data_IF_312262246969
#
_entry.id   IF_312262246969
#
_cell.length_a   1.000
_cell.length_b   1.000
_cell.length_c   1.000
_cell.angle_alpha   90.00
_cell.angle_beta   90.00
_cell.angle_gamma   90.00
#
_symmetry.space_group_name_H-M   'P 1'
#
loop_
_entity.id
_entity.type
_entity.pdbx_description
1 polymer ?
#
# COMPACT_ATOMS: atom_id res chain seq x y z
N UNK A 1 -18.22 19.06 -7.89
CA UNK A 1 -18.03 18.64 -9.84
C UNK A 1 -17.23 17.32 -9.66
N UNK A 2 -16.04 17.37 -9.43
CA UNK A 2 -14.80 16.19 -9.41
C UNK A 2 -15.80 15.00 -9.11
N UNK A 3 -15.98 15.08 -7.45
CA UNK A 3 -16.39 14.25 -6.67
C UNK A 3 -17.69 12.90 -6.88
N UNK A 4 -18.90 14.31 -7.76
CA UNK A 4 -20.21 13.60 -8.18
C UNK A 4 -19.78 12.60 -9.18
N UNK A 5 -18.99 13.42 -10.30
CA UNK A 5 -18.55 12.50 -12.00
C UNK A 5 -17.96 11.10 -11.87
N UNK A 6 -16.98 11.30 -10.29
CA UNK A 6 -16.36 10.29 -10.10
C UNK A 6 -17.54 9.30 -9.55
N UNK A 7 -18.09 9.68 -8.43
CA UNK A 7 -19.07 8.36 -8.17
C UNK A 7 -20.43 7.83 -8.82
N UNK A 8 -20.21 8.95 -9.75
CA UNK A 8 -21.64 8.10 -11.37
C UNK A 8 -20.42 7.31 -11.89
N UNK A 9 -19.07 7.12 -11.95
CA UNK A 9 -18.40 6.72 -12.79
C UNK A 9 -18.07 5.65 -12.12
N UNK A 10 -17.88 5.47 -10.43
CA UNK A 10 -17.80 4.22 -10.15
C UNK A 10 -18.76 3.45 -9.56
N UNK A 11 -19.99 3.92 -9.78
CA UNK A 11 -21.34 3.63 -9.28
C UNK A 11 -22.07 2.91 -10.84
N UNK A 12 -21.35 2.77 -11.84
CA UNK A 12 -21.18 2.26 -13.30
C UNK A 12 -20.10 1.17 -13.40
N UNK A 13 -19.40 1.09 -12.66
CA UNK A 13 -17.92 0.57 -12.50
C UNK A 13 -17.06 0.91 -13.69
N UNK A 14 -17.15 2.47 -14.53
CA UNK A 14 -16.55 2.98 -14.99
C UNK A 14 -15.21 3.43 -14.71
N UNK A 15 -14.29 2.37 -14.24
CA UNK A 15 -13.08 2.66 -13.66
C UNK A 15 -11.87 3.69 -14.66
N UNK A 16 -12.41 3.47 -16.05
CA UNK A 16 -11.35 4.21 -16.42
C UNK A 16 -11.86 5.78 -16.52
N UNK A 17 -13.10 6.09 -16.49
CA UNK A 17 -13.93 7.65 -16.10
C UNK A 17 -13.24 7.91 -15.03
N UNK A 18 -13.76 7.00 -14.09
CA UNK A 18 -13.06 7.55 -13.04
C UNK A 18 -11.40 8.03 -12.53
N UNK A 19 -10.78 7.17 -12.78
CA UNK A 19 -9.34 6.96 -12.98
C UNK A 19 -9.11 8.19 -13.57
N UNK A 20 -9.63 8.95 -14.70
CA UNK A 20 -9.14 9.68 -15.39
C UNK A 20 -9.52 11.19 -15.07
N UNK A 21 -10.74 11.26 -14.44
CA UNK A 21 -10.89 12.07 -14.10
C UNK A 21 -9.96 13.10 -12.58
N UNK A 22 -10.32 11.57 -11.57
CA UNK A 22 -9.26 11.78 -10.30
C UNK A 22 -7.33 12.29 -10.63
N UNK A 23 -7.30 11.51 -11.77
CA UNK A 23 -5.73 11.26 -12.29
C UNK A 23 -5.20 13.13 -12.31
N UNK A 24 -5.96 13.59 -13.08
CA UNK A 24 -6.01 14.78 -13.56
C UNK A 24 -5.88 15.93 -12.41
N UNK A 25 -6.80 16.17 -11.51
CA UNK A 25 -6.63 17.04 -10.12
C UNK A 25 -5.71 16.24 -9.34
N UNK A 26 -4.91 14.96 -9.39
CA UNK A 26 -4.25 14.50 -8.36
C UNK A 26 -2.76 15.07 -8.31
N UNK A 27 -2.44 15.64 -7.34
CA UNK A 27 -1.12 15.85 -6.77
C UNK A 27 -0.62 15.85 -5.49
N UNK A 28 0.86 14.69 -5.41
CA UNK A 28 1.35 14.16 -4.04
C UNK A 28 1.58 15.09 -3.32
N UNK A 29 2.03 16.68 -3.43
CA UNK A 29 2.75 17.26 -2.64
C UNK A 29 2.12 18.87 -2.48
N UNK A 30 0.96 18.77 -2.88
CA UNK A 30 -0.32 19.70 -3.00
C UNK A 30 -0.48 20.45 -1.29
N UNK A 31 -0.45 21.62 -1.22
CA UNK A 31 -1.01 22.26 -0.10
C UNK A 31 -2.80 22.65 -0.13
N UNK A 32 -3.25 22.30 -1.62
CA UNK A 32 -4.42 22.17 -1.47
C UNK A 32 -4.98 21.02 -1.28
N UNK A 33 -6.03 20.79 0.08
CA UNK A 33 -6.37 19.83 0.30
C UNK A 33 -7.04 18.85 -0.62
N UNK A 34 -8.21 19.72 -1.40
CA UNK A 34 -8.52 18.73 -3.06
C UNK A 34 -8.12 17.68 -3.82
N UNK A 35 -6.75 18.66 -4.25
CA UNK A 35 -5.63 17.92 -4.89
C UNK A 35 -5.17 16.77 -4.03
N UNK A 36 -4.70 17.19 -3.11
CA UNK A 36 -3.83 16.17 -2.37
C UNK A 36 -5.34 14.93 -2.14
N UNK A 37 -6.28 15.04 -1.79
CA UNK A 37 -7.26 13.92 -1.64
C UNK A 37 -7.72 13.74 -2.53
N UNK A 38 -7.49 13.96 -3.96
CA UNK A 38 -7.77 13.28 -5.35
C UNK A 38 -6.26 12.79 -5.35
N UNK A 39 -5.35 12.77 -5.09
CA UNK A 39 -3.63 11.79 -5.60
C UNK A 39 -4.55 10.42 -4.59
N UNK A 40 -4.59 10.64 -3.22
CA UNK A 40 -5.03 9.63 -2.34
C UNK A 40 -6.04 8.43 -3.32
N UNK A 41 -7.46 9.49 -3.39
CA UNK A 41 -8.30 8.29 -4.28
C UNK A 41 -8.04 7.55 -5.21
N UNK A 42 -6.98 8.63 -6.10
CA UNK A 42 -6.18 7.83 -7.46
C UNK A 42 -5.96 6.25 -6.89
N UNK A 43 -4.97 6.28 -5.71
CA UNK A 43 -4.48 5.27 -5.87
C UNK A 43 -5.37 4.07 -5.21
N UNK A 44 -6.56 4.70 -4.61
CA UNK A 44 -7.55 3.52 -4.26
C UNK A 44 -8.20 3.22 -5.35
N UNK A 45 -8.40 4.06 -6.40
CA UNK A 45 -9.44 4.17 -7.47
C UNK A 45 -8.58 2.47 -8.60
N UNK A 46 -7.11 2.69 -8.51
CA UNK A 46 -5.97 1.90 -8.72
C UNK A 46 -6.17 0.52 -8.42
N UNK A 47 -6.78 0.04 -6.45
CA UNK A 47 -6.78 -1.36 -6.36
C UNK A 47 -7.91 -1.79 -7.06
N UNK A 48 -9.14 -0.94 -6.99
CA UNK A 48 -10.63 -1.30 -6.99
C UNK A 48 -10.55 -1.52 -8.67
N UNK A 49 -9.44 -0.74 -9.47
CA UNK A 49 -9.64 -1.42 -11.11
C UNK A 49 -9.04 -2.27 -11.05
N UNK A 50 -8.47 -3.22 -10.16
CA UNK A 50 -7.40 -4.31 -10.31
C UNK A 50 -6.33 -3.76 -11.40
N UNK A 51 -5.54 -2.47 -11.23
CA UNK A 51 -4.56 -2.02 -12.05
C UNK A 51 -3.35 -1.76 -10.96
N UNK A 52 -3.20 -3.20 -10.49
CA UNK A 52 -2.27 -3.08 -9.43
C UNK A 52 -0.61 -3.27 -10.10
N UNK A 53 -0.41 -3.33 -11.17
CA UNK A 53 0.80 -2.62 -11.92
C UNK A 53 1.32 -1.12 -11.92
N UNK A 54 0.41 -0.71 -12.34
CA UNK A 54 0.20 0.78 -12.68
C UNK A 54 0.43 1.05 -10.96
N UNK A 55 -0.15 0.54 -10.17
CA UNK A 55 0.00 1.14 -8.72
C UNK A 55 1.61 0.69 -8.49
N UNK A 56 2.09 -0.21 -8.68
CA UNK A 56 3.54 -0.74 -8.31
C UNK A 56 4.22 0.53 -9.14
N UNK A 57 4.15 0.88 -10.47
CA UNK A 57 4.92 1.49 -11.06
C UNK A 57 4.97 3.09 -10.24
N UNK A 58 3.86 3.68 -9.92
CA UNK A 58 4.14 5.28 -9.08
C UNK A 58 4.43 5.00 -8.12
N UNK A 59 4.34 3.85 -7.00
CA UNK A 59 4.90 3.57 -5.72
C UNK A 59 6.58 3.02 -6.05
N UNK A 60 7.34 3.24 -6.85
CA UNK A 60 8.94 3.50 -7.07
C UNK A 60 9.20 5.16 -6.74
N UNK A 61 8.62 5.98 -7.12
CA UNK A 61 8.48 7.62 -6.31
C UNK A 61 7.38 8.23 -5.97
N UNK A 62 6.50 7.19 -5.70
CA UNK A 62 5.05 8.08 -4.74
C UNK A 62 4.91 7.50 -3.35
N UNK A 63 5.20 7.91 -2.12
CA UNK A 63 5.45 7.32 -1.17
C UNK A 63 3.67 6.60 -0.22
N UNK A 64 2.67 7.36 -0.74
CA UNK A 64 1.02 7.19 -0.61
C UNK A 64 0.91 5.48 -1.80
N UNK A 65 1.45 5.72 -3.06
CA UNK A 65 1.08 4.82 -3.66
C UNK A 65 1.97 3.62 -3.22
N UNK A 66 3.42 3.22 -2.56
CA UNK A 66 3.73 2.40 -1.87
C UNK A 66 3.08 1.92 -0.66
N UNK A 67 2.32 3.03 0.29
CA UNK A 67 2.08 2.48 1.46
C UNK A 67 0.61 1.61 0.99
N UNK A 68 0.47 2.15 -0.48
CA UNK A 68 -1.20 1.72 -0.77
C UNK A 68 -0.93 0.44 -1.20
N UNK A 69 0.02 0.25 -2.08
CA UNK A 69 0.52 -1.03 -2.79
C UNK A 69 0.74 -2.10 -1.14
N UNK A 70 1.93 -2.22 -0.58
CA UNK A 70 1.59 -2.69 0.34
C UNK A 70 1.13 -3.32 1.41
N UNK A 71 -0.12 -2.07 1.89
CA UNK A 71 -1.47 -2.73 2.21
C UNK A 71 -2.17 -3.68 1.44
N UNK A 72 -2.42 -3.64 0.22
CA UNK A 72 -3.15 -4.53 -0.72
C UNK A 72 -2.22 -6.01 -0.81
N UNK A 73 -1.25 -5.89 -1.05
CA UNK A 73 -0.32 -6.96 -0.59
C UNK A 73 -1.02 -7.82 0.84
N UNK A 74 -0.64 -6.76 1.96
CA UNK A 74 -1.20 -7.30 3.00
C UNK A 74 -2.61 -7.85 3.23
N UNK A 75 -3.60 -7.33 2.79
CA UNK A 75 -5.01 -7.65 2.64
C UNK A 75 -4.78 -9.21 1.85
N UNK A 76 -4.54 -9.62 0.73
CA UNK A 76 -4.83 -10.07 0.19
C UNK A 76 -3.48 -11.54 0.42
N UNK A 77 -2.24 -11.55 1.69
CA UNK A 77 -1.51 -12.32 1.69
C UNK A 77 -0.32 -12.80 0.76
N UNK A 78 -0.31 -11.35 0.44
CA UNK A 78 1.08 -11.70 -0.78
C UNK A 78 2.33 -11.01 -0.11
N UNK A 79 2.58 -12.39 0.99
CA UNK A 79 3.90 -12.52 1.50
C UNK A 79 5.58 -12.69 0.94
N UNK A 80 5.11 -13.16 -0.43
CA UNK A 80 6.17 -12.82 -1.12
C UNK A 80 6.44 -11.82 -1.87
N UNK A 81 5.68 -10.91 -2.15
CA UNK A 81 6.19 -9.66 -2.99
C UNK A 81 6.44 -8.62 -1.81
N UNK A 82 5.37 -8.87 -0.50
CA UNK A 82 6.23 -7.68 0.33
C UNK A 82 7.87 -8.26 0.86
N UNK A 83 8.01 -9.23 0.93
CA UNK A 83 9.66 -9.81 1.26
C UNK A 83 10.54 -9.11 0.34
N UNK A 84 10.00 -9.19 -0.99
CA UNK A 84 11.12 -8.87 -2.18
C UNK A 84 11.08 -7.09 -2.10
N UNK A 85 9.85 -6.34 -1.31
CA UNK A 85 9.37 -4.68 -1.42
C UNK A 85 10.86 -4.56 -0.39
N UNK A 86 10.15 -5.56 0.88
CA UNK A 86 10.97 -5.61 2.05
C UNK A 86 12.90 -5.21 1.97
N UNK A 87 13.27 -6.28 0.98
CA UNK A 87 14.61 -6.28 0.74
C UNK A 87 15.16 -5.42 -0.68
N UNK A 88 14.41 -4.54 -0.71
CA UNK A 88 15.03 -3.72 -1.36
C UNK A 88 14.53 -2.09 -0.99
N UNK A 89 14.52 -1.86 0.79
CA UNK A 89 14.79 -1.07 1.54
C UNK A 89 13.36 -0.70 1.82
N UNK A 90 12.31 -1.41 1.53
CA UNK A 90 10.77 -0.81 1.80
C UNK A 90 10.72 -0.95 2.97
N UNK A 91 10.74 -0.40 3.93
CA UNK A 91 10.29 -0.64 5.64
C UNK A 91 8.72 -0.66 6.04
N UNK A 92 8.16 -0.24 5.06
CA UNK A 92 6.65 -0.77 4.88
C UNK A 92 6.56 -1.52 4.67
N UNK A 93 6.75 -2.36 3.88
CA UNK A 93 6.90 -3.38 3.30
C UNK A 93 7.11 -4.78 4.31
N UNK A 94 8.54 -4.15 4.80
CA UNK A 94 8.99 -5.34 6.01
C UNK A 94 7.91 -5.14 7.07
N UNK A 95 7.38 -4.20 7.31
CA UNK A 95 6.32 -4.04 8.77
C UNK A 95 4.84 -4.40 8.18
N UNK A 96 4.52 -4.74 7.33
CA UNK A 96 3.41 -5.33 6.45
C UNK A 96 3.71 -6.55 6.45
N UNK A 97 4.85 -7.18 6.08
CA UNK A 97 4.89 -8.52 6.05
C UNK A 97 5.18 -9.32 7.43
N UNK A 98 5.83 -8.42 8.56
CA UNK A 98 5.40 -9.41 10.15
C UNK A 98 4.72 -9.00 10.46
N UNK A 99 3.76 -8.36 10.12
CA UNK A 99 2.21 -8.07 10.58
C UNK A 99 1.56 -9.43 9.74
N UNK A 100 1.75 -9.55 9.11
CA UNK A 100 0.88 -10.83 8.03
C UNK A 100 1.53 -11.90 9.04
N UNK A 101 2.49 -12.33 8.80
CA UNK A 101 2.81 -13.34 9.33
C UNK A 101 2.49 -13.52 10.87
N UNK A 102 2.55 -12.30 11.87
CA UNK A 102 2.12 -12.90 13.09
C UNK A 102 0.93 -12.83 12.57
N UNK A 103 -0.53 -11.81 11.96
CA UNK A 103 -1.73 -12.52 12.25
C UNK A 103 -2.00 -13.95 11.60
N UNK A 104 -1.22 -14.94 10.68
CA UNK A 104 -0.86 -16.19 10.45
C UNK A 104 -0.44 -16.89 11.64
N UNK A 105 -0.23 -16.71 12.99
CA UNK A 105 0.56 -17.10 13.42
C UNK A 105 1.46 -17.70 13.70
N UNK A 106 2.76 -16.92 12.80
CA UNK A 106 3.78 -17.78 12.06
C UNK A 106 4.93 -16.68 13.54
N UNK A 107 5.29 -16.83 14.36
CA UNK A 107 6.01 -16.29 15.11
C UNK A 107 7.65 -16.42 14.80
N UNK A 108 8.17 -17.91 14.63
CA UNK A 108 9.44 -18.02 14.23
C UNK A 108 9.29 -17.49 12.95
N UNK A 109 8.65 -17.27 11.60
CA UNK A 109 8.96 -16.97 10.34
C UNK A 109 8.71 -15.11 10.54
N UNK A 110 7.68 -14.51 11.63
CA UNK A 110 8.54 -13.34 11.55
C UNK A 110 9.40 -12.34 12.39
N UNK A 111 9.91 -13.43 13.21
CA UNK A 111 11.12 -12.98 14.04
C UNK A 111 12.42 -13.22 12.80
N UNK A 112 12.51 -14.26 12.09
CA UNK A 112 13.43 -14.67 10.67
C UNK A 112 13.77 -13.50 9.90
N UNK A 113 12.36 -12.99 9.65
CA UNK A 113 12.50 -12.20 8.08
C UNK A 113 13.15 -10.84 8.93
N UNK A 114 12.71 -10.47 10.03
CA UNK A 114 12.91 -9.27 10.72
C UNK A 114 14.90 -9.46 10.62
N UNK A 115 15.07 -10.04 11.35
CA UNK A 115 16.96 -11.38 11.34
C UNK A 115 17.49 -10.82 10.15
N UNK A 116 17.24 -11.49 9.26
CA UNK A 116 17.63 -11.59 7.06
C UNK A 116 17.58 -10.18 6.91
N UNK A 117 16.45 -9.25 6.90
CA UNK A 117 15.90 -7.97 6.23
C UNK A 117 16.67 -6.75 6.50
N UNK A 118 16.38 -6.76 7.60
CA UNK A 118 16.96 -5.39 8.95
C UNK A 118 16.66 -5.88 10.09
N UNK A 119 17.99 -6.23 10.65
CA UNK A 119 17.84 -6.58 12.22
C UNK A 119 18.11 -5.48 12.89
N UNK A 120 18.36 -4.31 12.16
CA UNK A 120 18.87 -2.85 13.15
C UNK A 120 17.19 -2.21 13.13
N UNK A 121 16.01 -2.48 12.65
CA UNK A 121 14.68 -2.28 12.83
C UNK A 121 14.12 -2.52 13.86
N UNK A 122 14.30 -1.55 15.07
CA UNK A 122 13.98 -1.70 16.31
C UNK A 122 12.07 -2.06 16.05
N UNK A 123 11.07 -1.30 15.54
CA UNK A 123 9.73 -1.54 15.25
C UNK A 123 9.91 -2.55 14.71
N UNK A 124 10.61 -3.21 13.30
CA UNK A 124 9.87 -4.46 13.24
C UNK A 124 10.42 -5.81 13.94
N UNK A 125 11.57 -5.34 14.85
CA UNK A 125 11.57 -6.02 16.00
C UNK A 125 10.74 -6.51 16.99
N UNK A 126 10.35 -5.17 17.84
CA UNK A 126 9.39 -5.55 18.18
C UNK A 126 7.95 -5.88 18.18
N UNK A 127 7.72 -5.84 16.99
CA UNK A 127 6.16 -5.67 15.90
C UNK A 127 6.18 -7.68 16.20
N UNK A 128 7.32 -8.36 15.58
CA UNK A 128 7.83 -9.55 15.38
C UNK A 128 8.06 -10.29 16.99
N UNK A 129 8.29 -9.46 18.17
CA UNK A 129 8.45 -10.47 19.13
C UNK A 129 7.26 -10.21 19.85
N UNK A 130 6.71 -9.05 20.27
CA UNK A 130 5.19 -9.12 20.98
C UNK A 130 4.70 -9.91 20.71
N UNK A 131 4.12 -10.52 22.42
CA UNK A 131 3.34 -11.53 22.65
C UNK A 131 1.78 -11.52 22.03
N UNK A 132 1.29 -12.41 21.22
CA UNK A 132 -0.33 -12.17 21.11
C UNK A 132 -1.20 -12.45 22.59
N UNK A 133 -1.70 -11.48 23.02
CA UNK A 133 -2.48 -11.73 24.36
C UNK A 133 -3.42 -11.82 23.89
#
# INVERSE_FOLDING_TARGET
>A
MIHDAVRAAESRSDWGAAISVVSAAARCRSADADMHNAHLWHMDLLVKAELIDELAMLARADVHARRRLDRFLYENGCDGDLRQRAQRGDKAALYYLVKLLRRRGEQIAAQQVVDEIDPADQYALELATRDSS
#
